data_IF_398042943177
#
_entry.id   IF_398042943177
#
_cell.length_a   1.000
_cell.length_b   1.000
_cell.length_c   1.000
_cell.angle_alpha   90.00
_cell.angle_beta   90.00
_cell.angle_gamma   90.00
#
_symmetry.space_group_name_H-M   'P 1'
#
loop_
_entity.id
_entity.type
_entity.pdbx_description
1 polymer ?
#
# COMPACT_ATOMS: atom_id res chain seq x y z
N UNK A 1 13.95 -0.22 -7.21
CA UNK A 1 13.25 0.57 -6.94
C UNK A 1 13.00 0.97 -5.29
N UNK A 2 12.00 -0.08 -4.76
CA UNK A 2 12.32 0.24 -3.08
C UNK A 2 13.59 -0.20 -1.97
N UNK A 3 14.63 -0.60 -2.38
CA UNK A 3 15.76 -1.01 -2.26
C UNK A 3 16.19 0.71 -1.99
N UNK A 4 16.15 1.16 -2.85
CA UNK A 4 16.55 2.91 -3.60
C UNK A 4 16.24 3.65 -2.78
N UNK A 5 14.70 3.33 -2.61
CA UNK A 5 13.93 3.82 -1.33
C UNK A 5 14.17 3.95 0.15
N UNK A 6 14.31 3.04 0.37
CA UNK A 6 15.11 2.34 1.65
C UNK A 6 15.90 2.75 1.88
N UNK A 7 16.74 3.03 0.96
CA UNK A 7 18.38 3.86 1.71
C UNK A 7 18.39 5.31 2.02
N UNK A 8 17.32 5.92 1.62
CA UNK A 8 16.38 7.40 2.13
C UNK A 8 15.84 7.06 3.28
N UNK A 9 15.92 6.09 4.07
CA UNK A 9 15.09 5.97 4.78
C UNK A 9 13.77 5.66 4.98
N UNK A 10 12.49 5.09 3.76
CA UNK A 10 11.63 5.33 3.09
C UNK A 10 11.37 4.01 3.39
N UNK A 11 10.02 3.28 4.25
CA UNK A 11 9.68 2.59 4.70
C UNK A 11 8.23 1.97 3.60
N UNK A 12 8.31 1.03 2.57
CA UNK A 12 7.03 0.45 2.17
C UNK A 12 6.25 -0.28 2.73
N UNK A 13 4.74 0.57 3.23
CA UNK A 13 3.67 -0.58 3.74
C UNK A 13 2.92 -1.41 3.21
N UNK A 14 3.08 -1.63 1.77
CA UNK A 14 2.17 -1.84 0.97
C UNK A 14 2.93 -3.16 0.77
N UNK A 15 3.64 -3.45 -0.01
CA UNK A 15 4.63 -4.97 -0.20
C UNK A 15 5.31 -5.45 1.21
N UNK A 16 5.89 -4.37 1.83
CA UNK A 16 6.78 -4.94 3.44
C UNK A 16 5.53 -5.82 4.21
N UNK A 17 4.03 -5.84 4.32
CA UNK A 17 3.38 -6.04 4.70
C UNK A 17 2.83 -7.98 4.59
N UNK A 18 3.42 -8.14 3.40
CA UNK A 18 2.52 -9.68 2.38
C UNK A 18 1.45 -9.15 2.06
N UNK A 19 0.59 -7.90 2.09
CA UNK A 19 -0.42 -7.60 1.03
C UNK A 19 -0.40 -8.19 -0.01
N UNK A 20 -1.47 -8.76 -0.96
CA UNK A 20 -1.53 -9.01 -2.09
C UNK A 20 -1.54 -8.16 -3.43
N UNK A 21 -2.49 -7.05 -3.17
CA UNK A 21 -2.72 -6.21 -4.73
C UNK A 21 -3.19 -5.14 -3.91
N UNK A 22 -3.50 -3.58 -4.64
CA UNK A 22 -3.76 -2.65 -4.43
C UNK A 22 -5.13 -2.60 -5.52
N UNK A 23 -5.68 -3.45 -6.14
CA UNK A 23 -6.34 -3.75 -7.45
C UNK A 23 -7.85 -4.16 -7.22
N UNK A 24 -8.97 -4.13 -7.48
CA UNK A 24 -10.18 -4.80 -7.02
C UNK A 24 -10.33 -5.97 -7.77
N UNK A 25 -11.42 -5.87 -8.13
CA UNK A 25 -12.00 -7.19 -9.56
C UNK A 25 -12.52 -6.38 -10.36
N UNK A 26 -12.74 -4.95 -10.79
CA UNK A 26 -12.54 -4.26 -11.99
C UNK A 26 -11.40 -4.25 -12.81
N UNK A 27 -10.07 -4.73 -12.19
CA UNK A 27 -9.12 -4.18 -13.11
C UNK A 27 -8.62 -5.80 -13.37
N UNK A 28 -8.78 -5.82 -14.57
CA UNK A 28 -8.69 -7.24 -15.52
C UNK A 28 -7.31 -7.54 -16.02
N UNK A 29 -6.38 -6.66 -15.73
CA UNK A 29 -4.96 -6.80 -16.30
C UNK A 29 -4.14 -7.41 -15.49
N UNK A 30 -2.73 -7.63 -16.01
CA UNK A 30 -1.65 -8.27 -15.30
C UNK A 30 -1.08 -7.62 -14.32
N UNK A 31 -0.48 -7.76 -13.50
CA UNK A 31 0.16 -6.46 -12.19
C UNK A 31 -0.98 -5.53 -11.43
N UNK A 32 -0.96 -6.24 -10.23
CA UNK A 32 -2.11 -5.57 -9.73
C UNK A 32 -1.86 -4.96 -8.33
N UNK A 33 -0.47 -4.07 -8.40
CA UNK A 33 -0.06 -3.22 -7.77
C UNK A 33 -0.02 -1.93 -8.35
N UNK A 34 -0.74 -0.89 -8.26
CA UNK A 34 -0.84 0.71 -8.80
C UNK A 34 -0.72 1.05 -7.90
N UNK A 35 -1.02 1.49 -6.36
CA UNK A 35 -1.19 2.10 -4.93
C UNK A 35 0.38 1.99 -4.15
N UNK A 36 1.20 2.81 -3.85
CA UNK A 36 1.93 2.57 -2.69
C UNK A 36 1.90 4.11 -1.83
N UNK A 37 2.43 3.42 -0.31
CA UNK A 37 2.34 4.32 0.76
C UNK A 37 4.10 4.01 1.34
N UNK A 38 4.39 5.04 1.23
CA UNK A 38 5.92 4.86 1.82
C UNK A 38 5.35 5.84 3.07
N UNK A 39 6.62 5.32 4.42
CA UNK A 39 6.83 6.62 5.35
C UNK A 39 8.04 6.51 5.93
N UNK A 40 8.32 7.60 6.41
CA UNK A 40 10.01 8.18 6.61
C UNK A 40 9.85 7.67 8.57
N UNK A 41 11.18 7.54 8.69
CA UNK A 41 11.35 6.91 10.30
C UNK A 41 10.40 7.22 11.53
N UNK A 42 10.02 8.64 11.08
CA UNK A 42 9.51 9.43 12.41
C UNK A 42 7.87 9.35 12.32
N UNK A 43 7.53 9.24 11.47
CA UNK A 43 6.19 8.63 11.63
C UNK A 43 5.52 6.51 12.45
N UNK A 44 5.13 7.23 13.50
CA UNK A 44 4.01 5.90 14.16
C UNK A 44 2.95 5.23 13.64
N UNK A 45 3.29 4.39 12.80
CA UNK A 45 2.25 3.93 12.12
C UNK A 45 1.17 2.74 13.15
N UNK A 46 -0.10 3.69 13.48
CA UNK A 46 -0.82 2.58 14.22
C UNK A 46 -1.48 1.20 13.65
N UNK A 47 -1.70 1.74 12.36
CA UNK A 47 -2.16 0.20 11.59
C UNK A 47 -2.17 0.83 10.00
N UNK A 48 -1.79 -0.11 9.29
CA UNK A 48 -1.81 -0.33 7.76
C UNK A 48 -2.91 -1.41 7.40
N UNK A 49 -3.91 -0.88 6.44
CA UNK A 49 -4.83 -1.64 6.11
C UNK A 49 -5.17 -1.38 4.17
N UNK A 50 -4.92 -1.98 3.50
CA UNK A 50 -5.53 -2.29 1.73
C UNK A 50 -7.28 -2.94 2.03
N UNK A 51 -8.10 -1.79 1.85
CA UNK A 51 -9.24 -1.91 2.05
C UNK A 51 -9.96 -2.88 1.29
N UNK A 52 -10.67 -3.87 1.54
CA UNK A 52 -11.16 -5.52 0.09
C UNK A 52 -13.01 -4.76 0.07
N UNK A 53 -13.16 -4.14 0.60
CA UNK A 53 -14.95 -4.12 0.40
C UNK A 53 -15.61 -3.04 1.37
N UNK A 54 -16.63 -2.59 0.25
CA UNK A 54 -17.02 -2.62 -0.76
C UNK A 54 -15.79 -2.32 -1.68
N UNK A 55 -15.80 -3.02 -3.32
CA UNK A 55 -15.50 -2.40 -4.22
C UNK A 55 -16.19 -1.17 -5.03
N UNK A 56 -15.53 0.08 -4.93
CA UNK A 56 -16.43 1.03 -5.72
C UNK A 56 -15.46 1.83 -6.77
N UNK A 57 -14.40 1.07 -6.73
CA UNK A 57 -13.26 1.69 -7.71
C UNK A 57 -12.20 0.52 -8.34
N UNK A 58 -11.35 0.46 -9.39
CA UNK A 58 -10.68 -0.31 -9.65
C UNK A 58 -8.99 -0.33 -9.40
N UNK A 59 -9.32 0.46 -7.90
CA UNK A 59 -8.30 0.62 -7.29
C UNK A 59 -8.54 0.26 -5.71
N UNK A 60 -7.90 0.06 -4.61
CA UNK A 60 -8.55 -0.63 -3.80
C UNK A 60 -7.90 0.81 -2.36
N UNK A 61 -8.96 1.17 -1.65
CA UNK A 61 -8.37 1.91 -0.70
C UNK A 61 -6.89 2.24 -0.20
N UNK A 62 -6.30 2.75 0.64
CA UNK A 62 -5.28 2.45 1.25
C UNK A 62 -5.43 3.38 2.75
N UNK A 63 -5.96 2.77 3.92
CA UNK A 63 -6.61 3.38 4.87
C UNK A 63 -5.04 3.18 6.29
N UNK A 64 -4.36 4.52 6.31
CA UNK A 64 -3.25 4.39 7.80
C UNK A 64 -4.10 4.85 8.86
N UNK A 65 -3.54 4.56 9.94
CA UNK A 65 -3.77 4.88 11.18
C UNK A 65 -2.64 5.22 11.43
N UNK A 66 -2.31 6.76 12.16
CA UNK A 66 -1.29 7.16 12.96
C UNK A 66 -1.36 7.69 14.37
N UNK A 67 -0.59 7.77 15.12
CA UNK A 67 -0.55 7.72 16.12
C UNK A 67 0.52 9.33 16.51
#
# INVERSE_FOLDING_TARGET
>A
TFTALARLGLSDLVTGNGLADTRTSHYLKPGRYADYMLVTPGVNVAKFKVVEAPEVSDHRALLLDIR
#
